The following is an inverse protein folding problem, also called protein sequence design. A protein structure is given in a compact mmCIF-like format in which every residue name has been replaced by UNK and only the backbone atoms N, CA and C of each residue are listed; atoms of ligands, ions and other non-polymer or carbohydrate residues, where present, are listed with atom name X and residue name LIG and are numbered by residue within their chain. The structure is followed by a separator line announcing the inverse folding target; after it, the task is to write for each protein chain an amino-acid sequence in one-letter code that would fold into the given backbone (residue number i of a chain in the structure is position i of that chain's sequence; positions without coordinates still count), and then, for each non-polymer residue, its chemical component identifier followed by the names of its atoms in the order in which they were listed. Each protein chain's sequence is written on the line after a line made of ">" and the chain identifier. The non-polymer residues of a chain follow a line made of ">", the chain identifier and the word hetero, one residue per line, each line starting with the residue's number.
data_IF_542217931436
#
_entry.id   IF_542217931436
#
_cell.length_a   1.000
_cell.length_b   1.000
_cell.length_c   1.000
_cell.angle_alpha   90.00
_cell.angle_beta   90.00
_cell.angle_gamma   90.00
#
_symmetry.space_group_name_H-M   'P 1'
#
loop_
_entity.id
_entity.type
_entity.pdbx_description
1 polymer ?
#
# COMPACT_ATOMS: atom_id res chain seq x y z
N UNK A 1 -18.50 -28.52 8.69
CA UNK A 1 -19.79 -27.37 9.23
C UNK A 1 -19.93 -26.48 8.15
N UNK A 2 -21.71 -25.89 7.75
CA UNK A 2 -21.49 -24.84 6.46
C UNK A 2 -21.81 -23.27 7.32
N UNK A 3 -21.00 -22.49 6.12
CA UNK A 3 -20.97 -21.02 6.86
C UNK A 3 -21.30 -20.57 5.46
N UNK A 4 -22.57 -19.76 5.84
CA UNK A 4 -23.66 -19.23 4.82
C UNK A 4 -22.63 -17.74 4.19
N UNK A 5 -21.83 -17.21 5.66
CA UNK A 5 -21.00 -15.98 4.98
C UNK A 5 -20.19 -16.21 4.29
N UNK A 6 -19.36 -17.18 3.99
CA UNK A 6 -18.61 -17.26 2.58
C UNK A 6 -18.81 -17.55 1.38
N UNK A 7 -20.19 -18.00 1.90
CA UNK A 7 -21.22 -17.59 0.15
C UNK A 7 -21.74 -16.44 -0.29
N UNK A 8 -21.79 -15.79 0.62
CA UNK A 8 -22.34 -14.20 0.49
C UNK A 8 -21.53 -13.77 0.08
N UNK A 9 -20.31 -13.31 1.13
CA UNK A 9 -19.22 -12.77 0.55
C UNK A 9 -18.60 -12.50 -0.60
N UNK A 10 -18.69 -11.96 -1.14
CA UNK A 10 -18.57 -11.55 -3.21
C UNK A 10 -19.34 -12.17 -3.71
N UNK A 11 -20.81 -12.09 -3.56
CA UNK A 11 -21.77 -12.74 -4.30
C UNK A 11 -22.01 -11.36 -5.32
N UNK A 12 -21.78 -10.03 -4.89
CA UNK A 12 -21.69 -8.63 -5.34
C UNK A 12 -23.38 -8.61 -5.75
N UNK A 13 -24.86 -8.69 -4.73
CA UNK A 13 -25.83 -8.82 -4.35
C UNK A 13 -26.57 -9.62 -5.58
N UNK A 14 -25.99 -10.72 -6.11
CA UNK A 14 -26.74 -11.61 -7.34
C UNK A 14 -27.49 -12.91 -5.92
N UNK A 15 -27.12 -13.02 -4.84
CA UNK A 15 -27.21 -13.90 -3.99
C UNK A 15 -28.51 -13.50 -2.93
N UNK A 16 -28.00 -12.39 -2.12
CA UNK A 16 -28.91 -11.93 -1.46
C UNK A 16 -28.76 -10.45 -1.38
N UNK A 17 -29.41 -9.44 -0.67
CA UNK A 17 -29.11 -8.33 -0.08
C UNK A 17 -28.96 -8.29 1.67
N UNK A 18 -27.47 -7.47 1.45
CA UNK A 18 -26.99 -7.62 3.18
C UNK A 18 -27.17 -6.53 4.08
N UNK A 19 -28.34 -6.59 5.10
CA UNK A 19 -28.49 -5.15 5.37
C UNK A 19 -27.46 -4.64 6.66
N UNK A 20 -27.24 -6.04 7.39
CA UNK A 20 -26.01 -5.59 8.36
C UNK A 20 -25.05 -6.67 8.50
N UNK A 21 -23.74 -6.02 8.89
CA UNK A 21 -22.92 -7.22 9.19
C UNK A 21 -22.06 -6.66 10.82
N UNK A 22 -21.39 -7.98 11.06
CA UNK A 22 -20.59 -7.80 12.62
C UNK A 22 -19.51 -8.22 11.71
N UNK A 23 -18.59 -7.32 12.30
CA UNK A 23 -17.13 -7.03 11.75
C UNK A 23 -16.15 -7.36 12.77
N UNK A 24 -15.31 -8.61 12.44
CA UNK A 24 -13.95 -7.98 13.64
C UNK A 24 -13.16 -7.09 13.28
N UNK A 25 -12.79 -6.27 14.30
CA UNK A 25 -11.90 -5.29 14.07
C UNK A 25 -10.16 -5.34 14.49
N UNK A 26 -9.89 -4.12 14.51
CA UNK A 26 -8.61 -4.45 14.38
C UNK A 26 -8.51 -2.93 15.26
N UNK A 27 -7.58 -2.80 17.07
CA UNK A 27 -7.27 -1.35 17.19
C UNK A 27 -6.68 -0.32 15.73
N UNK A 28 -6.56 0.84 16.05
CA UNK A 28 -6.13 1.86 15.64
C UNK A 28 -4.37 1.54 15.73
N UNK A 29 -3.33 1.55 15.43
CA UNK A 29 -1.65 1.25 15.36
C UNK A 29 -1.65 2.62 15.80
N UNK A 30 -0.93 3.08 17.27
CA UNK A 30 -0.07 3.86 17.35
C UNK A 30 1.15 4.30 16.59
N UNK A 31 1.66 4.01 15.54
CA UNK A 31 2.45 4.35 14.71
C UNK A 31 2.60 4.22 13.28
N UNK A 32 2.98 4.64 12.47
CA UNK A 32 2.52 4.14 10.71
C UNK A 32 3.88 5.25 10.06
N UNK A 33 4.17 4.37 9.13
CA UNK A 33 5.46 4.80 8.41
C UNK A 33 5.34 4.42 7.16
N UNK A 34 5.23 5.12 6.17
CA UNK A 34 5.44 5.08 4.53
C UNK A 34 6.39 5.42 4.06
N UNK A 35 7.14 4.52 3.11
CA UNK A 35 8.67 4.21 2.30
C UNK A 35 7.65 4.62 0.82
N UNK A 36 8.37 5.33 0.03
CA UNK A 36 7.82 5.56 -0.85
C UNK A 36 9.08 5.14 -1.97
N UNK A 37 9.25 3.56 -2.81
CA UNK A 37 10.03 3.46 -3.70
C UNK A 37 9.97 3.53 -5.09
N UNK A 38 10.84 4.40 -5.62
CA UNK A 38 10.52 4.39 -6.94
C UNK A 38 11.16 4.42 -7.83
N UNK A 39 10.67 3.94 -9.32
CA UNK A 39 10.51 2.73 -10.18
C UNK A 39 11.21 3.78 -11.54
N UNK A 40 12.08 3.14 -12.68
CA UNK A 40 12.39 3.52 -13.44
C UNK A 40 11.04 2.83 -14.81
N UNK A 41 10.88 1.89 -14.22
CA UNK A 41 9.42 1.47 -15.24
C UNK A 41 8.49 0.39 -13.99
N UNK A 42 7.29 -0.01 -14.52
CA UNK A 42 6.06 -0.59 -14.10
C UNK A 42 7.05 -1.64 -13.89
N UNK A 43 7.73 -2.21 -14.94
CA UNK A 43 8.37 -3.52 -14.52
C UNK A 43 9.11 -3.73 -13.49
N UNK A 44 9.68 -2.96 -13.51
CA UNK A 44 11.10 -2.46 -12.35
C UNK A 44 10.15 -3.21 -10.83
N UNK A 45 9.38 -1.97 -10.89
CA UNK A 45 8.30 -1.84 -9.30
C UNK A 45 7.90 -3.27 -9.22
N UNK A 46 7.19 -4.16 -10.25
CA UNK A 46 6.39 -5.36 -10.02
C UNK A 46 7.44 -6.20 -9.77
N UNK A 47 8.68 -6.59 -10.46
CA UNK A 47 9.94 -7.69 -10.23
C UNK A 47 10.55 -7.14 -9.00
N UNK A 48 10.20 -5.85 -7.93
CA UNK A 48 10.73 -5.91 -6.44
C UNK A 48 9.48 -5.79 -5.99
N UNK A 49 8.24 -6.34 -5.92
CA UNK A 49 7.32 -6.41 -4.90
C UNK A 49 7.42 -7.52 -3.80
N UNK A 50 7.79 -8.51 -4.98
CA UNK A 50 8.47 -9.95 -3.77
C UNK A 50 9.29 -9.89 -2.71
N UNK A 51 10.36 -9.00 -2.84
CA UNK A 51 11.25 -8.47 -1.61
C UNK A 51 10.33 -7.34 -0.96
N UNK A 52 9.86 -6.65 -1.37
CA UNK A 52 8.60 -5.60 -0.26
C UNK A 52 8.09 -6.86 0.60
N UNK A 53 7.07 -7.67 0.33
CA UNK A 53 6.07 -8.40 1.30
C UNK A 53 6.64 -8.99 2.07
N UNK A 54 8.26 -9.69 1.82
CA UNK A 54 9.12 -10.38 2.85
C UNK A 54 9.63 -9.44 3.76
N UNK A 55 9.31 -8.19 3.51
CA UNK A 55 9.39 -7.11 4.70
C UNK A 55 8.69 -7.17 5.91
N UNK A 56 7.56 -7.98 5.80
CA UNK A 56 6.31 -7.95 6.76
C UNK A 56 5.79 -6.35 7.25
N UNK A 57 5.84 -5.99 5.91
CA UNK A 57 4.93 -4.68 5.88
C UNK A 57 3.88 -5.01 6.13
N UNK A 58 2.50 -3.88 6.94
CA UNK A 58 0.96 -3.96 6.82
C UNK A 58 0.71 -4.24 5.24
N UNK A 59 1.22 -3.39 4.33
CA UNK A 59 0.98 -2.98 3.14
C UNK A 59 1.88 -2.87 1.89
N UNK A 60 1.78 -3.29 0.78
CA UNK A 60 2.85 -3.20 -0.66
C UNK A 60 1.64 -2.76 -1.32
N UNK A 61 1.85 -1.56 -1.88
CA UNK A 61 0.97 -0.97 -3.09
C UNK A 61 1.96 -0.74 -3.72
N UNK A 62 1.25 -0.93 -5.06
CA UNK A 62 2.11 -0.50 -6.73
C UNK A 62 0.93 0.09 -7.80
N UNK A 63 1.63 1.19 -8.00
CA UNK A 63 1.34 2.31 -8.46
C UNK A 63 2.22 2.33 -9.96
N UNK A 64 1.22 2.22 -11.11
CA UNK A 64 1.78 2.58 -12.55
C UNK A 64 2.05 3.98 -12.80
N UNK A 65 2.35 4.53 -14.17
CA UNK A 65 3.01 5.32 -14.61
C UNK A 65 1.48 6.17 -14.84
N UNK A 66 0.25 5.44 -15.39
CA UNK A 66 -0.88 6.11 -15.77
C UNK A 66 -1.45 7.18 -14.65
N UNK A 67 -1.48 6.17 -13.48
CA UNK A 67 -2.20 6.44 -12.55
C UNK A 67 -1.45 7.70 -11.65
N UNK A 68 -0.05 7.43 -11.73
CA UNK A 68 0.74 8.06 -11.20
C UNK A 68 0.64 9.46 -11.67
N UNK A 69 0.16 9.84 -13.03
CA UNK A 69 0.62 10.85 -13.89
C UNK A 69 -0.99 11.63 -14.22
N UNK A 70 -2.26 10.67 -13.93
CA UNK A 70 -3.36 11.22 -13.70
C UNK A 70 -3.25 11.94 -11.94
N UNK A 71 -2.98 11.32 -11.37
CA UNK A 71 -2.78 11.88 -9.99
C UNK A 71 -2.05 13.55 -9.76
N UNK A 72 -1.03 13.88 -10.71
CA UNK A 72 -0.23 14.55 -10.55
C UNK A 72 -1.22 15.85 -11.24
N UNK A 73 -2.06 15.78 -11.98
CA UNK A 73 -2.99 16.29 -12.64
C UNK A 73 -4.03 16.57 -11.23
N UNK A 74 -4.59 16.33 -10.30
CA UNK A 74 -4.96 16.40 -9.06
C UNK A 74 -4.63 17.44 -8.38
N UNK A 75 -6.02 18.61 -8.00
CA UNK A 75 -5.85 19.32 -7.04
C UNK A 75 -4.96 18.70 -5.51
N UNK A 76 -5.29 17.44 -5.19
CA UNK A 76 -4.61 17.02 -4.22
C UNK A 76 -3.38 16.48 -4.16
N UNK A 77 -2.72 16.07 -5.32
CA UNK A 77 -0.98 16.63 -5.50
C UNK A 77 -0.30 17.82 -4.57
N UNK A 78 -0.74 18.56 -4.79
CA UNK A 78 -0.33 19.80 -3.99
C UNK A 78 0.26 19.12 -2.53
N UNK A 79 -0.60 18.94 -1.78
CA UNK A 79 -0.45 18.20 -0.54
C UNK A 79 0.43 16.96 -0.58
N UNK A 80 0.93 16.19 -1.60
CA UNK A 80 1.43 15.06 -1.42
C UNK A 80 3.24 15.46 -2.35
N UNK A 81 2.70 16.10 -3.45
CA UNK A 81 3.98 16.13 -4.22
C UNK A 81 5.80 16.35 -3.52
N UNK A 82 5.95 16.79 -1.90
CA UNK A 82 6.96 16.70 -1.41
C UNK A 82 7.55 15.51 -0.84
N UNK A 83 6.42 14.05 -0.76
CA UNK A 83 6.96 13.19 -0.33
C UNK A 83 6.68 11.85 -1.43
N UNK A 84 6.98 12.51 -2.67
CA UNK A 84 7.02 11.87 -4.22
C UNK A 84 8.05 12.65 -4.95
N UNK A 85 9.10 13.08 -4.28
CA UNK A 85 9.86 13.71 -5.38
C UNK A 85 10.43 12.94 -6.77
N UNK A 86 10.57 13.87 -7.71
CA UNK A 86 11.35 13.25 -8.83
C UNK A 86 13.12 13.15 -8.56
N UNK A 87 13.74 12.25 -9.03
CA UNK A 87 15.20 11.83 -8.61
C UNK A 87 16.14 12.10 -9.94
N UNK A 88 17.22 12.94 -9.62
CA UNK A 88 17.77 13.47 -11.49
C UNK A 88 18.13 12.39 -12.25
N UNK A 89 18.04 13.08 -13.36
CA UNK A 89 18.21 11.80 -14.72
C UNK A 89 17.30 10.40 -14.78
N UNK A 90 16.26 10.62 -13.45
CA UNK A 90 15.47 9.29 -13.64
C UNK A 90 13.81 9.75 -13.97
N UNK A 91 13.18 8.97 -14.87
CA UNK A 91 11.84 9.18 -15.20
C UNK A 91 10.70 8.44 -14.43
N UNK A 92 10.53 8.93 -13.25
CA UNK A 92 9.95 7.89 -12.52
C UNK A 92 8.34 7.39 -13.21
N UNK A 93 8.27 6.20 -13.39
CA UNK A 93 7.25 4.80 -14.38
C UNK A 93 6.87 4.14 -13.16
N UNK A 94 7.23 3.92 -11.94
CA UNK A 94 6.20 3.19 -11.03
C UNK A 94 6.72 3.82 -9.77
N UNK A 95 5.79 3.30 -8.39
CA UNK A 95 5.80 3.49 -6.96
C UNK A 95 5.27 2.50 -6.59
N UNK A 96 5.67 1.76 -5.90
CA UNK A 96 5.70 1.14 -4.33
C UNK A 96 5.59 1.97 -3.18
N UNK A 97 4.59 1.53 -2.70
CA UNK A 97 4.25 2.10 -0.99
C UNK A 97 4.09 1.60 -0.31
N UNK A 98 5.09 1.42 0.67
CA UNK A 98 5.38 0.33 1.99
C UNK A 98 4.60 0.58 3.32
N UNK A 99 3.92 0.59 3.71
CA UNK A 99 3.36 0.64 5.02
C UNK A 99 3.74 0.02 6.15
N UNK A 100 4.54 0.21 6.95
CA UNK A 100 4.37 0.09 8.54
C UNK A 100 3.97 0.78 9.72
N UNK A 101 3.22 -0.23 10.27
CA UNK A 101 2.09 0.07 10.94
C UNK A 101 2.32 -0.72 12.95
N UNK A 102 2.10 -0.23 13.89
CA UNK A 102 1.83 -1.08 14.91
C UNK A 102 2.35 -0.09 16.20
N UNK A 103 2.10 -0.99 17.33
CA UNK A 103 2.51 -0.30 18.48
C UNK A 103 3.34 0.00 19.21
N UNK A 104 4.50 -0.78 18.30
CA UNK A 104 6.00 -0.32 19.16
C UNK A 104 6.89 0.71 17.54
N UNK A 105 6.88 1.98 18.38
CA UNK A 105 8.03 2.77 17.36
C UNK A 105 9.36 2.33 17.54
N UNK A 106 10.25 1.60 18.11
CA UNK A 106 11.03 1.30 17.91
C UNK A 106 11.07 0.43 17.01
N UNK A 107 10.42 -0.82 16.70
CA UNK A 107 10.10 -1.70 16.30
C UNK A 107 9.48 -1.35 14.78
N UNK A 108 8.79 -0.61 14.59
CA UNK A 108 8.19 0.38 13.44
C UNK A 108 9.59 0.66 12.98
N UNK A 109 10.76 1.81 13.70
CA UNK A 109 11.68 2.17 12.61
C UNK A 109 12.63 1.57 12.50
N UNK A 110 12.68 0.16 13.25
CA UNK A 110 13.52 -0.87 13.05
C UNK A 110 13.25 -1.53 11.43
N UNK A 111 11.79 -1.22 11.75
CA UNK A 111 11.55 -2.65 9.75
C UNK A 111 12.29 -1.12 8.62
N UNK A 112 11.73 0.00 9.10
CA UNK A 112 12.05 0.84 7.93
C UNK A 112 13.35 0.97 7.75
N UNK A 113 14.26 0.58 8.78
CA UNK A 113 15.48 1.01 8.53
C UNK A 113 16.27 -0.61 7.75
N UNK A 114 15.61 -1.35 8.47
CA UNK A 114 16.23 -2.65 7.33
C UNK A 114 15.55 -3.19 5.98
N UNK A 115 14.72 -2.17 5.52
CA UNK A 115 13.97 -2.38 4.38
C UNK A 115 14.92 -1.31 3.63
N UNK A 116 15.28 -0.35 4.27
CA UNK A 116 16.21 0.67 3.64
C UNK A 116 17.54 1.02 3.36
N UNK A 117 18.17 -0.25 4.33
CA UNK A 117 19.40 -1.11 4.11
C UNK A 117 19.67 -2.00 2.83
N UNK A 118 18.76 -2.58 2.18
CA UNK A 118 18.74 -3.77 1.28
C UNK A 118 18.29 -3.18 0.21
#
# INVERSE_FOLDING_TARGET
>A
HFDLARILTGSEGTLAFITEATLDITPIPKQRSLVNVKYDSFDSALRNAPFLVKAKALSVETVDSKVLNLAREDIVWHSVNALITDVPDKDMQGLNIVEFAGDDKTLVASQVEDLCQR
#
